data_IF_181103732865
#
_entry.id   IF_181103732865
#
_cell.length_a   1.000
_cell.length_b   1.000
_cell.length_c   1.000
_cell.angle_alpha   90.00
_cell.angle_beta   90.00
_cell.angle_gamma   90.00
#
_symmetry.space_group_name_H-M   'P 1'
#
loop_
_entity.id
_entity.type
_entity.pdbx_description
1 polymer ?
#
# COMPACT_ATOMS: atom_id res chain seq x y z
N UNK A 1 -21.77 -15.91 -8.37
CA UNK A 1 -22.90 -17.25 -8.13
C UNK A 1 -24.14 -16.57 -9.08
N UNK A 2 -24.83 -18.12 -9.98
CA UNK A 2 -25.94 -17.37 -10.40
C UNK A 2 -25.86 -16.79 -12.39
N UNK A 3 -24.17 -16.49 -12.92
CA UNK A 3 -23.49 -16.46 -14.01
C UNK A 3 -24.34 -16.81 -14.98
N UNK A 4 -24.11 -18.45 -14.73
CA UNK A 4 -24.07 -19.45 -15.44
C UNK A 4 -25.67 -20.24 -15.35
N UNK A 5 -25.71 -20.82 -14.10
CA UNK A 5 -26.70 -21.57 -13.79
C UNK A 5 -27.17 -20.48 -12.69
N UNK A 6 -28.63 -20.02 -13.04
CA UNK A 6 -29.09 -19.12 -12.20
C UNK A 6 -29.03 -19.20 -10.79
N UNK A 7 -29.49 -20.35 -10.15
CA UNK A 7 -29.86 -21.01 -8.92
C UNK A 7 -28.68 -21.99 -8.58
N UNK A 8 -27.71 -22.09 -8.78
CA UNK A 8 -25.78 -22.29 -8.57
C UNK A 8 -25.14 -21.98 -8.34
N UNK A 9 -24.03 -22.27 -7.66
CA UNK A 9 -22.83 -21.42 -7.42
C UNK A 9 -21.81 -22.52 -8.08
N UNK A 10 -20.96 -21.87 -9.22
CA UNK A 10 -20.05 -22.67 -9.89
C UNK A 10 -18.97 -22.35 -9.68
N UNK A 11 -17.97 -23.19 -9.76
CA UNK A 11 -16.34 -23.23 -9.67
C UNK A 11 -16.21 -24.61 -10.42
N UNK A 12 -14.88 -23.93 -11.24
CA UNK A 12 -13.89 -25.11 -11.92
C UNK A 12 -12.35 -24.60 -11.71
N UNK A 13 -11.20 -25.50 -11.52
CA UNK A 13 -10.38 -25.41 -11.39
C UNK A 13 -9.63 -26.24 -12.66
N UNK A 14 -8.23 -26.00 -13.29
CA UNK A 14 -7.94 -26.38 -14.02
C UNK A 14 -7.05 -27.33 -13.36
N UNK A 15 -6.65 -28.69 -13.28
CA UNK A 15 -6.15 -29.96 -12.98
C UNK A 15 -7.45 -31.18 -13.17
N UNK A 16 -6.40 -32.43 -12.48
CA UNK A 16 -6.78 -33.59 -12.58
C UNK A 16 -7.92 -34.26 -11.36
N UNK A 17 -8.39 -33.21 -10.39
CA UNK A 17 -9.40 -33.18 -9.39
C UNK A 17 -9.82 -32.05 -8.94
N UNK A 18 -10.92 -32.23 -8.42
CA UNK A 18 -11.50 -31.14 -7.56
C UNK A 18 -11.39 -31.72 -6.26
N UNK A 19 -11.18 -30.66 -5.40
CA UNK A 19 -11.11 -30.55 -3.32
C UNK A 19 -11.82 -29.50 -3.63
N UNK A 20 -13.14 -29.99 -2.63
CA UNK A 20 -13.76 -28.66 -1.71
C UNK A 20 -14.06 -29.30 -0.54
N UNK A 21 -14.72 -28.17 0.17
CA UNK A 21 -15.41 -28.48 2.13
C UNK A 21 -16.23 -28.13 2.08
N UNK A 22 -17.34 -28.80 2.24
CA UNK A 22 -18.65 -28.25 2.97
C UNK A 22 -18.82 -27.80 4.44
N UNK A 23 -18.45 -26.21 4.92
CA UNK A 23 -18.77 -26.14 6.01
C UNK A 23 -19.52 -25.82 6.74
N UNK A 24 -20.23 -26.87 7.71
CA UNK A 24 -22.01 -26.85 8.25
C UNK A 24 -21.73 -25.23 9.19
N UNK A 25 -22.81 -25.18 9.82
CA UNK A 25 -23.51 -23.80 10.93
C UNK A 25 -24.18 -24.58 11.82
N UNK A 26 -25.76 -24.16 11.80
CA UNK A 26 -26.40 -23.60 11.08
C UNK A 26 -26.19 -22.42 10.58
N UNK A 27 -25.94 -21.66 11.71
CA UNK A 27 -25.41 -19.71 11.60
C UNK A 27 -24.46 -19.67 11.23
N UNK A 28 -24.65 -18.55 10.62
CA UNK A 28 -23.23 -17.90 9.98
C UNK A 28 -21.88 -17.57 10.41
N UNK A 29 -21.97 -17.15 12.13
CA UNK A 29 -21.18 -17.50 12.71
C UNK A 29 -20.31 -18.74 13.34
N UNK A 30 -21.23 -19.56 13.12
CA UNK A 30 -20.98 -21.08 13.34
C UNK A 30 -19.98 -21.44 12.11
N UNK A 31 -20.67 -21.03 10.95
CA UNK A 31 -19.43 -21.46 9.93
C UNK A 31 -18.51 -20.93 9.94
N UNK A 32 -17.95 -19.67 10.33
CA UNK A 32 -16.85 -18.66 10.51
C UNK A 32 -16.38 -19.48 11.32
N UNK A 33 -16.53 -19.93 12.36
CA UNK A 33 -16.16 -20.33 13.85
C UNK A 33 -15.34 -21.75 13.13
N UNK A 34 -15.98 -22.49 12.63
CA UNK A 34 -15.28 -24.02 11.99
C UNK A 34 -14.84 -23.54 10.89
N UNK A 35 -14.47 -22.70 10.13
CA UNK A 35 -13.95 -22.46 8.69
C UNK A 35 -12.42 -21.46 9.76
N UNK A 36 -12.93 -20.92 10.47
CA UNK A 36 -11.43 -20.21 11.14
C UNK A 36 -10.65 -21.01 12.11
N UNK A 37 -11.47 -22.50 12.68
CA UNK A 37 -10.64 -22.90 13.48
C UNK A 37 -9.78 -23.94 12.32
N UNK A 38 -10.39 -24.87 11.21
CA UNK A 38 -9.79 -25.02 10.10
C UNK A 38 -8.69 -24.53 9.43
N UNK A 39 -9.22 -22.94 9.04
CA UNK A 39 -8.04 -21.96 8.40
C UNK A 39 -7.43 -20.90 9.11
N UNK A 40 -7.23 -21.16 10.29
CA UNK A 40 -6.53 -20.52 11.34
C UNK A 40 -7.53 -19.15 12.18
N UNK A 41 -6.82 -19.21 13.26
CA UNK A 41 -7.86 -17.85 14.04
C UNK A 41 -7.04 -16.41 13.43
N UNK A 42 -8.17 -15.33 13.28
CA UNK A 42 -7.57 -14.05 13.66
C UNK A 42 -6.71 -13.74 14.75
N UNK A 43 -5.30 -13.35 14.97
CA UNK A 43 -4.59 -13.02 16.36
C UNK A 43 -5.41 -11.74 16.82
N UNK A 44 -5.42 -11.59 18.12
CA UNK A 44 -5.40 -9.97 18.57
C UNK A 44 -4.57 -9.01 18.98
N UNK A 45 -5.23 -7.76 17.47
CA UNK A 45 -3.96 -6.93 17.59
C UNK A 45 -3.74 -6.20 19.14
N UNK A 46 -2.89 -5.50 19.21
CA UNK A 46 -2.86 -4.77 20.40
C UNK A 46 -3.66 -3.47 20.10
N UNK A 47 -3.81 -3.16 21.80
CA UNK A 47 -4.68 -1.63 22.18
C UNK A 47 -4.83 -0.70 21.52
N UNK A 48 -3.03 -0.83 21.53
CA UNK A 48 -2.72 0.72 20.83
C UNK A 48 -3.44 0.77 19.34
N UNK A 49 -3.31 -0.12 18.62
CA UNK A 49 -3.19 -0.44 17.12
C UNK A 49 -5.06 0.17 16.88
N UNK A 50 -6.12 -0.52 17.59
CA UNK A 50 -8.06 0.91 17.51
C UNK A 50 -7.51 2.22 17.77
N UNK A 51 -6.63 2.92 18.04
CA UNK A 51 -6.12 4.75 18.08
C UNK A 51 -6.31 4.85 16.35
N UNK A 52 -6.62 6.54 16.63
CA UNK A 52 -6.07 7.05 15.28
C UNK A 52 -4.97 6.95 14.53
N UNK A 53 -5.17 6.73 13.15
CA UNK A 53 -3.46 6.55 12.47
C UNK A 53 -3.27 7.73 11.92
N UNK A 54 -2.04 8.53 11.28
CA UNK A 54 -1.84 9.61 10.81
C UNK A 54 -0.89 9.00 9.67
N UNK A 55 -0.86 9.70 8.61
CA UNK A 55 0.42 9.40 8.04
C UNK A 55 0.99 10.73 6.90
N UNK A 56 2.24 10.07 6.65
CA UNK A 56 2.57 11.74 5.67
C UNK A 56 2.57 11.59 4.70
N UNK A 57 1.45 10.85 4.14
CA UNK A 57 0.78 10.74 2.64
C UNK A 57 1.24 10.05 1.56
N UNK A 58 0.97 9.45 0.27
CA UNK A 58 2.11 8.85 -0.70
C UNK A 58 2.75 9.99 -1.29
N UNK A 59 2.60 11.22 -2.19
CA UNK A 59 3.52 11.92 -2.87
C UNK A 59 3.45 13.19 -2.98
N UNK A 60 3.48 13.76 -1.39
CA UNK A 60 3.85 14.97 -0.19
C UNK A 60 5.18 14.71 0.03
N UNK A 61 5.59 15.74 -0.11
CA UNK A 61 7.10 16.42 0.38
C UNK A 61 7.01 15.63 2.58
N UNK A 62 8.19 15.24 2.63
CA UNK A 62 8.05 14.88 4.07
C UNK A 62 9.05 14.43 4.60
N UNK A 63 9.32 15.46 5.81
CA UNK A 63 10.82 15.50 6.64
C UNK A 63 10.21 15.76 7.77
N UNK A 64 11.46 15.38 8.73
CA UNK A 64 10.78 15.75 10.33
C UNK A 64 9.98 16.51 10.70
N UNK A 65 10.95 18.14 10.20
CA UNK A 65 9.77 18.89 10.71
C UNK A 65 8.49 19.27 10.18
N UNK A 66 7.77 18.23 8.75
CA UNK A 66 6.92 18.36 8.35
C UNK A 66 5.87 17.26 9.23
N UNK A 67 6.86 16.23 9.65
CA UNK A 67 6.18 14.84 10.53
C UNK A 67 6.15 15.82 12.06
N UNK A 68 6.95 16.72 12.44
CA UNK A 68 6.33 17.27 14.04
C UNK A 68 5.36 18.21 13.44
N UNK A 69 5.47 19.19 12.73
CA UNK A 69 4.00 19.81 12.11
C UNK A 69 2.43 19.35 12.16
N UNK A 70 2.50 18.18 11.82
CA UNK A 70 1.21 17.24 11.85
C UNK A 70 1.13 17.26 13.16
N UNK A 71 2.01 16.18 13.53
CA UNK A 71 1.87 16.34 15.02
C UNK A 71 1.36 16.85 16.33
N UNK A 72 1.92 17.92 15.98
CA UNK A 72 2.10 18.96 16.60
C UNK A 72 0.84 19.76 16.83
N UNK A 73 0.17 20.07 15.27
CA UNK A 73 -0.92 20.55 14.92
C UNK A 73 -2.57 20.08 15.27
N UNK A 74 -1.94 18.32 15.71
CA UNK A 74 -2.78 17.60 16.17
C UNK A 74 -3.00 17.61 17.53
N UNK A 75 -1.83 17.81 18.54
CA UNK A 75 -2.00 17.51 19.82
C UNK A 75 -2.52 19.50 20.23
N UNK A 76 -2.12 20.49 19.58
CA UNK A 76 -2.65 21.66 19.39
C UNK A 76 -4.73 21.89 19.61
N UNK A 77 -5.42 21.05 18.49
CA UNK A 77 -6.25 20.71 18.10
C UNK A 77 -7.20 19.81 19.27
N UNK A 78 -6.43 19.37 19.88
CA UNK A 78 -6.91 18.17 21.31
C UNK A 78 -7.57 17.22 20.30
N UNK A 79 -6.59 16.32 19.23
CA UNK A 79 -6.98 15.76 18.09
C UNK A 79 -6.04 14.36 19.12
N UNK A 80 -6.82 13.25 19.64
CA UNK A 80 -5.98 12.16 19.98
C UNK A 80 -5.57 11.47 18.93
N UNK A 81 -3.87 11.15 18.84
CA UNK A 81 -3.05 10.41 17.65
C UNK A 81 -2.29 9.60 18.36
N UNK A 82 -2.53 8.12 17.98
CA UNK A 82 -2.15 7.02 18.49
C UNK A 82 -0.68 6.49 17.61
N UNK A 83 -1.06 6.49 16.31
CA UNK A 83 0.06 6.08 15.17
C UNK A 83 0.67 6.65 14.22
N UNK A 84 1.49 6.67 13.80
CA UNK A 84 2.35 7.65 12.67
C UNK A 84 2.75 6.71 11.76
N UNK A 85 2.41 6.59 10.62
CA UNK A 85 2.85 6.11 9.35
C UNK A 85 3.64 6.88 8.69
N UNK A 86 4.98 6.12 7.79
CA UNK A 86 5.80 6.48 6.99
C UNK A 86 5.28 6.21 5.72
N UNK A 87 4.71 6.94 4.58
CA UNK A 87 4.84 6.50 3.81
C UNK A 87 5.84 6.24 2.14
N UNK A 88 5.73 5.62 1.39
CA UNK A 88 7.51 4.84 0.52
C UNK A 88 8.44 5.81 0.48
N UNK A 89 8.59 7.42 0.48
CA UNK A 89 9.70 8.28 0.11
C UNK A 89 9.88 8.39 1.47
N UNK A 90 10.22 7.44 2.51
CA UNK A 90 10.96 7.09 3.64
C UNK A 90 12.46 6.45 3.15
N UNK A 91 12.29 6.04 1.91
CA UNK A 91 12.85 5.40 0.94
C UNK A 91 13.70 6.20 0.29
N UNK A 92 14.83 6.35 -0.78
CA UNK A 92 14.92 6.73 -2.15
C UNK A 92 13.85 6.57 -3.41
N UNK A 93 13.70 7.80 -3.69
CA UNK A 93 12.53 7.38 -5.19
C UNK A 93 13.44 6.38 -6.05
N UNK A 94 13.07 5.11 -6.56
CA UNK A 94 13.23 4.26 -7.74
C UNK A 94 14.47 3.41 -7.22
N UNK A 95 14.37 3.36 -5.47
CA UNK A 95 15.02 2.26 -4.48
C UNK A 95 13.68 1.04 -4.15
N UNK A 96 12.68 1.78 -3.87
CA UNK A 96 11.73 0.98 -2.98
C UNK A 96 11.84 -0.67 -3.43
N UNK A 97 11.50 -1.44 -2.28
CA UNK A 97 11.94 -1.44 -1.14
C UNK A 97 13.48 -2.19 -0.44
N UNK A 98 14.18 -1.31 -0.65
CA UNK A 98 15.64 -1.34 -0.14
C UNK A 98 15.90 -1.33 1.49
N UNK A 99 14.89 -0.55 2.10
CA UNK A 99 15.17 -0.53 3.20
C UNK A 99 16.08 0.71 4.04
N UNK A 100 16.59 1.32 3.58
CA UNK A 100 17.65 2.44 2.93
C UNK A 100 16.62 3.57 3.38
N UNK A 101 17.12 4.28 4.58
CA UNK A 101 16.64 5.90 5.32
C UNK A 101 17.42 6.79 4.21
N UNK A 102 16.30 8.09 3.14
CA UNK A 102 16.78 8.66 2.84
C UNK A 102 17.57 9.44 3.44
N UNK A 103 19.19 9.54 3.06
CA UNK A 103 19.50 10.41 4.22
C UNK A 103 19.75 12.09 3.82
N UNK A 104 19.15 12.81 2.96
CA UNK A 104 18.53 13.89 2.61
C UNK A 104 17.37 14.41 3.42
N UNK A 105 16.71 13.13 3.91
CA UNK A 105 15.07 13.77 4.27
C UNK A 105 15.22 13.49 5.34
N UNK A 106 15.38 12.10 5.90
CA UNK A 106 16.38 11.83 7.29
C UNK A 106 16.85 11.13 7.78
N UNK A 107 18.21 12.67 8.34
CA UNK A 107 19.94 12.60 8.11
C UNK A 107 19.64 11.48 9.91
N UNK A 108 18.68 11.67 10.86
CA UNK A 108 18.86 10.85 11.74
C UNK A 108 17.59 10.13 11.81
N UNK A 109 17.12 8.44 11.51
CA UNK A 109 15.97 8.20 11.39
C UNK A 109 15.72 7.87 12.73
N UNK A 110 16.66 7.18 13.61
CA UNK A 110 16.50 6.23 14.79
C UNK A 110 16.20 7.81 15.66
N UNK A 111 16.97 8.62 15.95
CA UNK A 111 16.75 9.83 16.98
C UNK A 111 15.05 10.37 16.32
N UNK A 112 14.97 10.14 15.39
CA UNK A 112 13.30 11.29 14.78
C UNK A 112 12.18 10.07 16.04
N UNK A 113 12.54 8.76 15.34
CA UNK A 113 11.70 8.18 15.58
C UNK A 113 11.59 7.82 17.93
N UNK A 114 12.40 8.10 18.12
CA UNK A 114 12.71 8.20 19.40
C UNK A 114 11.95 9.54 19.85
N UNK A 115 12.28 10.60 19.09
CA UNK A 115 11.43 12.01 20.13
C UNK A 115 9.75 11.57 19.32
N UNK A 116 8.96 11.13 18.32
CA UNK A 116 7.90 10.51 18.17
C UNK A 116 7.53 9.78 19.31
N UNK A 117 8.17 8.70 19.52
CA UNK A 117 7.76 7.81 20.40
C UNK A 117 7.73 7.98 22.06
N UNK A 118 8.84 9.35 22.55
CA UNK A 118 8.60 10.65 23.76
C UNK A 118 7.31 10.92 23.71
N UNK A 119 6.56 11.51 22.94
CA UNK A 119 5.50 11.35 22.35
C UNK A 119 3.83 10.67 22.56
N UNK A 120 4.07 9.82 23.20
CA UNK A 120 3.52 8.61 23.28
C UNK A 120 3.12 7.73 22.28
N UNK A 121 3.53 7.86 20.99
CA UNK A 121 3.38 7.33 19.37
C UNK A 121 3.53 5.96 19.39
N UNK A 122 3.42 5.32 18.70
CA UNK A 122 3.54 3.82 17.89
C UNK A 122 4.04 4.54 16.13
N UNK A 123 5.22 3.61 15.52
CA UNK A 123 5.51 4.14 14.80
C UNK A 123 5.26 3.18 13.41
N UNK A 124 4.84 3.45 12.23
CA UNK A 124 4.74 2.61 11.32
C UNK A 124 5.16 2.83 10.01
N UNK A 125 5.72 1.83 9.29
CA UNK A 125 6.56 2.32 8.27
C UNK A 125 6.31 1.39 6.87
N UNK A 126 6.51 1.76 5.88
CA UNK A 126 6.08 1.24 4.66
C UNK A 126 7.09 0.06 3.76
N UNK A 127 6.46 -1.11 3.36
CA UNK A 127 7.63 -1.88 3.11
C UNK A 127 6.70 -2.99 2.00
N UNK A 128 7.25 -2.98 0.84
CA UNK A 128 6.41 -4.38 -0.03
C UNK A 128 7.73 -5.15 -0.20
N UNK A 129 7.47 -6.30 -1.14
CA UNK A 129 8.22 -7.80 -1.78
C UNK A 129 8.78 -7.11 -2.87
N UNK A 130 9.06 -6.18 -3.07
CA UNK A 130 9.76 -5.80 -4.41
C UNK A 130 11.06 -4.90 -4.17
N UNK A 131 11.76 -4.95 -5.03
CA UNK A 131 12.94 -4.40 -5.15
C UNK A 131 12.98 -3.37 -6.66
N UNK A 132 13.43 -2.06 -6.41
CA UNK A 132 13.63 -1.31 -7.72
C UNK A 132 15.76 -1.31 -8.48
N UNK A 133 16.07 -1.15 -9.54
CA UNK A 133 17.04 -1.77 -9.98
C UNK A 133 18.17 -0.55 -9.31
N UNK A 134 17.14 0.43 -9.16
CA UNK A 134 18.38 1.30 -8.88
C UNK A 134 19.67 1.42 -7.37
N UNK A 135 18.67 1.06 -6.68
CA UNK A 135 19.47 0.61 -5.45
C UNK A 135 19.99 -0.33 -5.49
N UNK A 136 21.61 0.23 -4.64
CA UNK A 136 22.78 0.09 -4.18
C UNK A 136 22.45 -1.78 -3.67
N UNK A 137 21.63 -1.83 -3.29
CA UNK A 137 21.08 -3.33 -2.65
C UNK A 137 20.97 -4.32 -3.55
N UNK A 138 20.26 -3.61 -4.58
CA UNK A 138 20.25 -4.37 -5.81
C UNK A 138 21.17 -5.50 -6.35
N UNK A 139 22.57 -5.10 -6.52
CA UNK A 139 23.09 -5.80 -6.77
C UNK A 139 23.78 -6.92 -6.12
N UNK A 140 23.65 -6.19 -4.64
CA UNK A 140 24.19 -7.47 -3.51
C UNK A 140 22.97 -9.04 -3.53
N UNK A 141 21.68 -8.72 -3.98
CA UNK A 141 20.45 -9.65 -3.82
C UNK A 141 21.04 -10.34 -5.40
N UNK A 142 21.24 -10.04 -6.31
CA UNK A 142 20.85 -10.63 -7.44
C UNK A 142 22.62 -11.74 -7.92
N UNK A 143 23.61 -11.15 -7.64
CA UNK A 143 24.71 -11.81 -6.81
C UNK A 143 24.67 -13.23 -5.69
N UNK A 144 23.75 -12.96 -4.73
CA UNK A 144 23.68 -13.75 -3.79
C UNK A 144 21.69 -14.90 -4.14
N UNK A 145 21.59 -14.30 -5.40
CA UNK A 145 20.25 -15.48 -5.94
C UNK A 145 18.94 -15.18 -5.24
N UNK A 146 18.70 -13.94 -4.41
CA UNK A 146 17.87 -13.73 -3.46
C UNK A 146 16.21 -12.99 -4.30
N UNK A 147 16.73 -13.36 -5.78
CA UNK A 147 15.67 -12.34 -6.63
C UNK A 147 14.62 -13.42 -7.47
N UNK A 148 13.66 -13.32 -7.74
CA UNK A 148 12.97 -14.29 -8.29
C UNK A 148 13.53 -14.03 -9.73
N UNK A 149 13.43 -15.78 -10.54
CA UNK A 149 14.01 -15.88 -11.63
C UNK A 149 13.22 -16.60 -12.69
N UNK A 150 13.43 -15.79 -14.08
CA UNK A 150 13.30 -16.56 -15.08
C UNK A 150 13.33 -18.38 -15.52
N UNK A 151 12.72 -18.79 -16.18
CA UNK A 151 13.74 -20.07 -16.29
C UNK A 151 14.77 -20.41 -16.87
N UNK A 152 14.90 -19.38 -17.61
CA UNK A 152 16.87 -19.44 -17.88
C UNK A 152 17.84 -19.13 -17.23
N UNK A 153 17.14 -19.04 -15.93
CA UNK A 153 17.76 -17.92 -14.66
C UNK A 153 18.13 -16.34 -15.10
N UNK A 154 17.45 -16.11 -15.56
CA UNK A 154 17.71 -14.68 -15.66
C UNK A 154 16.75 -13.67 -14.54
N UNK A 155 17.14 -12.54 -13.83
CA UNK A 155 15.61 -12.15 -13.61
C UNK A 155 15.27 -11.60 -13.95
N UNK A 156 13.55 -12.62 -13.45
CA UNK A 156 12.37 -11.69 -13.70
C UNK A 156 12.30 -10.08 -13.11
N UNK A 157 11.91 -9.17 -14.24
CA UNK A 157 12.53 -7.90 -14.36
C UNK A 157 10.91 -7.23 -15.08
N UNK A 158 10.29 -5.85 -14.84
CA UNK A 158 9.21 -5.51 -15.65
C UNK A 158 9.40 -3.63 -14.74
N UNK A 159 9.40 -2.57 -15.27
CA UNK A 159 9.21 -1.19 -15.26
C UNK A 159 7.84 -0.90 -14.64
N UNK A 160 6.93 -1.86 -14.35
CA UNK A 160 5.59 -1.19 -13.27
C UNK A 160 5.79 -0.95 -11.84
N UNK A 161 5.57 0.31 -11.14
CA UNK A 161 5.95 0.19 -9.76
C UNK A 161 7.63 0.93 -9.85
N UNK A 162 8.52 -0.19 -10.19
CA UNK A 162 9.57 0.65 -10.00
C UNK A 162 10.20 0.50 -11.63
N UNK A 163 11.33 1.16 -11.98
CA UNK A 163 12.28 1.10 -13.05
C UNK A 163 13.23 -0.71 -12.47
N UNK A 164 13.20 -1.42 -13.68
CA UNK A 164 13.70 -2.67 -13.11
C UNK A 164 13.36 -3.51 -12.19
N UNK A 165 12.33 -3.10 -11.65
CA UNK A 165 11.47 -4.55 -10.43
C UNK A 165 11.87 -5.31 -10.59
N UNK A 166 12.61 -6.05 -9.57
CA UNK A 166 12.50 -7.83 -8.90
C UNK A 166 12.05 -7.71 -8.20
N UNK A 167 11.63 -9.07 -7.64
CA UNK A 167 10.44 -9.71 -6.42
C UNK A 167 11.91 -10.78 -5.55
N UNK A 168 11.26 -10.43 -4.15
CA UNK A 168 12.48 -11.46 -3.18
C UNK A 168 11.60 -12.16 -3.09
N UNK A 169 12.58 -13.23 -3.61
CA UNK A 169 12.29 -14.88 -4.02
C UNK A 169 11.97 -15.48 -2.37
N UNK A 170 10.92 -15.20 -1.69
CA UNK A 170 10.50 -16.12 -0.68
C UNK A 170 10.62 -17.69 -0.41
N UNK A 171 10.53 -18.43 -1.21
CA UNK A 171 10.72 -19.70 -1.46
C UNK A 171 11.97 -19.91 -1.02
N UNK A 172 13.23 -19.20 -1.57
CA UNK A 172 14.48 -19.40 -0.87
C UNK A 172 14.62 -19.10 0.55
N UNK A 173 15.09 -19.89 1.46
CA UNK A 173 15.23 -19.53 3.14
C UNK A 173 15.77 -18.49 3.31
N UNK A 174 17.41 -18.05 2.78
CA UNK A 174 18.31 -17.30 2.67
C UNK A 174 17.61 -15.99 2.40
N UNK A 175 17.24 -15.58 1.14
CA UNK A 175 16.30 -14.47 0.97
C UNK A 175 15.29 -13.59 1.99
N UNK A 176 14.48 -14.75 2.71
CA UNK A 176 13.67 -14.69 3.71
C UNK A 176 14.49 -14.25 4.72
N UNK A 177 15.43 -14.80 5.32
CA UNK A 177 15.95 -14.72 6.39
C UNK A 177 16.91 -12.87 6.12
N UNK A 178 17.34 -12.45 4.92
CA UNK A 178 17.95 -11.31 4.14
C UNK A 178 16.60 -10.54 5.17
N UNK A 179 15.74 -10.60 4.02
CA UNK A 179 14.63 -9.60 4.38
C UNK A 179 13.72 -9.48 5.97
N UNK A 180 13.83 -10.44 6.65
CA UNK A 180 13.93 -10.57 7.89
C UNK A 180 15.06 -9.71 8.65
N UNK A 181 15.69 -9.81 8.26
CA UNK A 181 16.91 -9.14 9.42
C UNK A 181 16.73 -7.40 9.05
N UNK A 182 16.63 -7.28 7.89
CA UNK A 182 16.31 -5.88 7.27
C UNK A 182 15.20 -5.15 8.31
N UNK A 183 14.10 -6.28 8.31
CA UNK A 183 12.84 -5.54 9.13
C UNK A 183 13.53 -5.28 10.82
N UNK A 184 14.33 -6.42 11.37
CA UNK A 184 14.74 -7.03 12.79
C UNK A 184 15.48 -5.25 12.74
N UNK A 185 16.11 -4.62 11.81
CA UNK A 185 16.55 -3.68 11.76
C UNK A 185 16.06 -2.09 11.95
N UNK A 186 14.70 -2.73 11.63
CA UNK A 186 13.95 -1.54 11.43
C UNK A 186 13.08 -1.16 12.89
N UNK A 187 12.75 -2.77 13.72
CA UNK A 187 12.52 -2.46 14.84
C UNK A 187 13.55 -1.86 15.83
N UNK A 188 14.62 -2.35 15.80
CA UNK A 188 15.04 -2.31 16.50
C UNK A 188 15.70 -0.18 17.15
N UNK A 189 15.58 0.08 15.83
CA UNK A 189 15.59 1.84 15.56
C UNK A 189 14.47 2.02 16.51
N UNK A 190 13.04 1.19 16.57
CA UNK A 190 12.08 1.68 17.37
C UNK A 190 10.88 1.86 16.80
N UNK A 191 10.86 1.03 15.27
CA UNK A 191 9.16 0.67 14.46
C UNK A 191 8.46 -0.17 14.88
N UNK A 192 7.52 0.23 15.62
CA UNK A 192 6.53 -0.74 15.81
C UNK A 192 5.33 -1.78 15.08
N UNK A 193 5.50 -1.18 14.14
CA UNK A 193 4.54 -2.26 13.25
C UNK A 193 4.76 -1.68 11.21
N UNK A 194 4.29 -2.84 10.84
CA UNK A 194 4.46 -2.40 9.14
C UNK A 194 3.24 -2.54 8.58
N UNK A 195 3.27 -1.68 7.12
CA UNK A 195 2.05 -1.58 6.24
C UNK A 195 3.16 -2.62 5.37
N UNK A 196 2.52 -3.54 5.01
CA UNK A 196 2.30 -4.12 4.05
C UNK A 196 2.02 -4.74 2.72
N UNK A 197 2.54 -3.59 2.45
CA UNK A 197 2.12 -3.15 0.80
C UNK A 197 2.06 -4.35 -0.46
N UNK A 198 1.65 -4.52 -1.69
CA UNK A 198 1.50 -5.09 -3.14
C UNK A 198 1.42 -6.69 -2.33
N UNK A 199 1.93 -7.58 -3.11
CA UNK A 199 2.20 -8.88 -3.32
C UNK A 199 0.97 -9.24 -4.20
N UNK A 200 0.67 -8.71 -4.83
CA UNK A 200 -0.44 -9.36 -5.62
C UNK A 200 -0.01 -9.57 -6.93
N UNK A 201 0.98 -8.84 -7.77
CA UNK A 201 0.88 -8.92 -8.90
C UNK A 201 2.27 -10.06 -9.23
N UNK A 202 2.55 -11.22 -8.87
CA UNK A 202 3.42 -12.27 -8.72
C UNK A 202 3.17 -12.87 -10.19
N UNK A 203 4.31 -13.00 -11.07
CA UNK A 203 4.52 -13.57 -12.56
C UNK A 203 4.41 -15.44 -12.31
N UNK A 204 3.85 -15.87 -13.11
CA UNK A 204 3.55 -17.26 -13.46
C UNK A 204 4.77 -18.17 -14.85
N UNK A 205 5.28 -17.11 -15.42
CA UNK A 205 6.28 -17.13 -16.05
C UNK A 205 7.71 -17.34 -15.69
N UNK A 206 8.31 -18.03 -14.65
CA UNK A 206 8.96 -17.89 -13.44
C UNK A 206 9.29 -19.35 -13.22
N UNK A 207 10.45 -19.28 -12.22
CA UNK A 207 10.78 -20.55 -11.30
C UNK A 207 11.19 -20.37 -10.06
N UNK A 208 10.55 -20.63 -9.29
CA UNK A 208 10.80 -20.58 -7.92
C UNK A 208 11.66 -20.86 -7.08
N UNK A 209 12.71 -20.96 -6.21
CA UNK A 209 13.92 -21.31 -5.54
C UNK A 209 13.48 -22.75 -5.49
N UNK A 210 12.44 -23.23 -4.38
CA UNK A 210 11.90 -24.38 -4.19
C UNK A 210 11.08 -25.12 -5.32
N UNK A 211 11.25 -24.77 -6.21
CA UNK A 211 10.67 -25.43 -7.86
C UNK A 211 9.07 -24.85 -7.44
N UNK A 212 8.30 -24.63 -6.15
CA UNK A 212 7.06 -24.69 -6.66
C UNK A 212 6.30 -24.09 -7.48
N UNK A 213 5.24 -24.94 -7.80
CA UNK A 213 4.13 -24.38 -9.24
C UNK A 213 3.42 -22.80 -9.00
N UNK A 214 4.47 -21.94 -10.63
CA UNK A 214 3.55 -20.49 -10.01
C UNK A 214 2.36 -20.35 -10.06
N UNK A 215 1.70 -21.35 -10.53
CA UNK A 215 -0.10 -20.50 -10.79
C UNK A 215 -0.59 -21.12 -9.30
N UNK A 216 -0.03 -21.58 -8.26
CA UNK A 216 -0.12 -21.27 -7.04
C UNK A 216 0.53 -20.46 -6.14
N UNK A 217 1.59 -20.30 -6.47
CA UNK A 217 2.41 -18.98 -5.80
C UNK A 217 2.13 -18.01 -6.18
N UNK A 218 1.04 -17.43 -7.25
CA UNK A 218 0.82 -16.42 -7.47
C UNK A 218 -0.40 -15.42 -6.32
N UNK A 219 -0.90 -16.16 -5.66
CA UNK A 219 -1.77 -15.96 -5.15
C UNK A 219 -0.95 -16.49 -3.55
N UNK A 220 -0.88 -17.55 -3.59
CA UNK A 220 -0.15 -18.03 -2.01
C UNK A 220 0.96 -17.03 -1.56
N UNK A 221 1.96 -16.50 -2.46
CA UNK A 221 2.84 -15.70 -2.18
C UNK A 221 2.52 -14.37 -1.15
N UNK A 222 1.28 -14.05 -1.22
CA UNK A 222 1.13 -12.59 -0.39
C UNK A 222 0.67 -13.51 1.26
N UNK A 223 0.83 -14.72 1.17
CA UNK A 223 0.55 -15.26 2.40
C UNK A 223 2.16 -15.29 3.48
N UNK A 224 2.99 -15.98 2.38
CA UNK A 224 4.48 -16.19 2.50
C UNK A 224 5.00 -14.54 3.57
N UNK A 225 4.35 -13.66 2.42
CA UNK A 225 5.12 -12.65 2.29
C UNK A 225 4.09 -11.86 4.32
N UNK A 226 3.04 -11.82 4.32
CA UNK A 226 2.85 -11.50 5.32
C UNK A 226 3.10 -12.40 6.64
N UNK A 227 3.50 -13.87 6.22
CA UNK A 227 3.64 -14.85 7.64
C UNK A 227 4.79 -14.14 7.98
N UNK A 228 6.03 -13.96 6.54
CA UNK A 228 7.16 -13.69 7.29
C UNK A 228 7.37 -12.09 8.29
N UNK A 229 6.56 -11.43 7.75
CA UNK A 229 6.69 -10.10 8.33
C UNK A 229 5.96 -9.95 9.85
N UNK A 230 5.20 -10.93 9.85
CA UNK A 230 4.49 -11.47 11.20
C UNK A 230 5.64 -12.09 12.10
N UNK A 231 6.27 -12.74 11.65
CA UNK A 231 7.14 -14.00 12.45
C UNK A 231 8.30 -12.98 13.25
N UNK A 232 8.79 -11.66 12.33
CA UNK A 232 9.63 -10.94 12.24
C UNK A 232 9.12 -9.86 14.05
N UNK A 233 7.98 -9.83 13.76
CA UNK A 233 6.81 -8.71 14.91
C UNK A 233 6.97 -9.94 15.97
N UNK A 234 6.63 -11.23 15.91
CA UNK A 234 6.35 -11.99 16.55
C UNK A 234 7.60 -12.25 17.81
N UNK A 235 8.53 -12.11 17.22
CA UNK A 235 10.26 -12.73 17.42
C UNK A 235 10.52 -11.39 17.80
N UNK A 236 10.30 -10.31 18.11
CA UNK A 236 10.99 -8.85 18.56
C UNK A 236 10.54 -7.94 19.18
N UNK A 237 9.02 -8.07 18.93
CA UNK A 237 8.05 -6.75 19.45
C UNK A 237 7.28 -7.90 20.86
N UNK A 238 7.29 -8.96 20.23
CA UNK A 238 6.32 -10.08 20.91
C UNK A 238 4.88 -10.22 20.45
N UNK A 239 4.32 -11.57 20.64
CA UNK A 239 2.94 -11.71 19.54
C UNK A 239 1.78 -10.57 20.32
N UNK A 240 1.75 -9.78 21.21
CA UNK A 240 0.99 -9.15 21.85
C UNK A 240 0.84 -8.00 21.09
N UNK A 241 1.94 -7.32 21.24
CA UNK A 241 2.28 -6.21 20.64
C UNK A 241 2.43 -6.25 18.59
N UNK A 242 2.18 -7.10 18.13
CA UNK A 242 2.52 -7.32 16.62
C UNK A 242 1.16 -7.13 16.05
N UNK A 243 1.08 -6.36 14.89
CA UNK A 243 0.02 -6.32 13.60
C UNK A 243 0.56 -5.26 12.36
N UNK A 244 0.01 -5.77 11.57
CA UNK A 244 0.23 -5.41 10.59
C UNK A 244 -0.90 -4.33 9.56
N UNK A 245 -0.35 -3.75 8.61
CA UNK A 245 -1.11 -3.24 7.71
C UNK A 245 -1.37 -3.88 6.24
N UNK A 246 -1.82 -4.78 6.19
CA UNK A 246 -1.70 -5.71 4.54
C UNK A 246 -2.18 -4.74 3.55
N UNK A 247 -2.00 -5.25 2.52
CA UNK A 247 -3.18 -4.89 1.31
C UNK A 247 -3.45 -5.71 0.47
N UNK A 248 -2.08 -6.96 0.52
CA UNK A 248 -2.77 -8.51 0.00
C UNK A 248 -3.15 -9.51 1.13
N UNK A 249 -4.06 -10.21 0.40
CA UNK A 249 -4.00 -11.82 1.31
C UNK A 249 -4.51 -13.21 0.31
N UNK A 250 -4.32 -13.88 1.09
CA UNK A 250 -4.55 -15.54 0.42
C UNK A 250 -5.18 -16.29 1.13
N UNK A 251 -5.61 -17.38 1.04
CA UNK A 251 -6.41 -18.32 2.00
C UNK A 251 -5.10 -19.05 2.75
N UNK A 252 -4.98 -19.35 3.85
CA UNK A 252 -4.18 -19.91 4.76
C UNK A 252 -4.54 -19.91 5.54
N UNK A 253 -3.84 -20.70 6.82
CA UNK A 253 -3.64 -20.17 8.50
C UNK A 253 -3.39 -18.99 8.77
N UNK A 254 -4.85 -17.72 8.80
CA UNK A 254 -5.01 -16.59 9.35
C UNK A 254 -4.36 -15.90 10.46
N UNK A 255 -3.04 -16.46 10.47
CA UNK A 255 -2.23 -16.38 11.96
C UNK A 255 -1.45 -15.46 12.17
N UNK A 256 -2.00 -14.50 10.80
CA UNK A 256 -1.32 -12.87 10.72
C UNK A 256 -2.74 -11.89 10.95
N UNK A 257 -2.91 -11.26 12.08
CA UNK A 257 -3.46 -10.25 12.00
C UNK A 257 -3.45 -9.02 11.62
N UNK A 258 -4.12 -8.51 10.84
CA UNK A 258 -3.74 -7.31 9.97
C UNK A 258 -3.75 -7.75 8.03
N UNK A 259 -4.31 -9.04 8.13
CA UNK A 259 -3.92 -9.36 6.63
C UNK A 259 -5.39 -8.76 5.84
N UNK A 260 -5.64 -7.03 5.58
CA UNK A 260 -6.43 -6.40 5.48
C UNK A 260 -6.42 -6.65 3.87
N UNK A 261 -7.29 -7.32 3.37
CA UNK A 261 -7.13 -7.14 1.78
C UNK A 261 -8.01 -6.12 1.48
N UNK A 262 -6.91 -5.14 1.32
CA UNK A 262 -7.75 -4.07 0.39
C UNK A 262 -7.88 -4.06 -1.31
N UNK A 263 -9.00 -4.68 -1.76
CA UNK A 263 -9.56 -5.03 -3.23
C UNK A 263 -9.53 -3.54 -3.40
N UNK A 264 -9.15 -2.33 -3.29
CA UNK A 264 -9.89 -1.15 -4.31
C UNK A 264 -8.70 -0.64 -5.15
N UNK A 265 -8.59 -1.17 -6.44
CA UNK A 265 -7.92 -0.57 -7.48
C UNK A 265 -8.42 -1.17 -8.45
N UNK A 266 -9.99 -0.53 -8.94
CA UNK A 266 -10.48 -0.14 -9.81
C UNK A 266 -10.13 1.26 -10.28
N UNK A 267 -9.77 1.94 -10.82
CA UNK A 267 -10.41 2.76 -11.98
C UNK A 267 -11.32 3.53 -11.50
N UNK A 268 -11.92 4.88 -10.94
CA UNK A 268 -13.62 5.16 -11.30
C UNK A 268 -13.18 5.88 -12.46
N UNK A 269 -14.14 5.81 -13.06
CA UNK A 269 -14.60 6.30 -14.04
C UNK A 269 -15.64 7.24 -13.30
N UNK A 270 -15.80 8.67 -13.13
CA UNK A 270 -16.44 8.96 -12.41
C UNK A 270 -18.10 8.50 -13.40
N UNK A 271 -18.95 8.80 -12.78
CA UNK A 271 -20.31 8.83 -12.68
C UNK A 271 -20.81 7.89 -11.46
N UNK A 272 -21.43 8.82 -10.98
CA UNK A 272 -22.67 7.86 -10.02
C UNK A 272 -22.04 7.68 -8.60
N UNK A 273 -22.48 8.95 -7.32
CA UNK A 273 -21.62 8.54 -5.78
C UNK A 273 -22.48 7.04 -5.20
N UNK A 274 -21.58 6.22 -5.31
CA UNK A 274 -22.00 4.83 -4.49
C UNK A 274 -20.66 4.86 -3.22
N UNK A 275 -20.80 4.80 -2.32
CA UNK A 275 -19.67 4.80 -1.07
C UNK A 275 -18.99 3.31 -1.24
N UNK A 276 -18.04 2.80 -0.65
CA UNK A 276 -16.92 1.87 -0.63
C UNK A 276 -16.94 0.50 0.03
N UNK A 277 -18.20 0.82 0.94
CA UNK A 277 -19.19 -0.07 1.75
C UNK A 277 -19.81 -0.87 0.24
N UNK A 278 -19.26 -1.20 -0.51
CA UNK A 278 -19.47 -2.37 -1.74
C UNK A 278 -18.74 -3.45 -1.88
N UNK A 279 -17.55 -3.55 -1.13
CA UNK A 279 -16.53 -4.38 -0.92
C UNK A 279 -17.60 -5.81 -0.63
N UNK A 280 -17.30 -7.17 -1.27
CA UNK A 280 -17.62 -7.94 -1.23
C UNK A 280 -16.99 -9.13 -0.44
N UNK A 281 -17.46 -8.39 1.37
CA UNK A 281 -16.39 -8.65 2.40
C UNK A 281 -17.44 -9.36 3.61
N UNK A 282 -18.36 -9.95 2.88
CA UNK A 282 -19.69 -9.97 3.63
C UNK A 282 -19.59 -11.62 4.19
N UNK A 283 -19.10 -12.43 3.83
CA UNK A 283 -19.17 -13.85 4.28
C UNK A 283 -17.52 -14.43 4.42
N UNK A 284 -16.36 -14.27 3.73
CA UNK A 284 -14.76 -14.38 4.06
C UNK A 284 -14.09 -13.41 4.95
N UNK A 285 -14.95 -13.36 6.04
CA UNK A 285 -14.61 -12.09 6.93
C UNK A 285 -13.18 -12.08 7.66
N UNK A 286 -12.31 -11.27 7.56
CA UNK A 286 -11.16 -10.69 7.85
C UNK A 286 -11.77 -10.32 9.33
N UNK A 287 -11.58 -10.14 10.39
CA UNK A 287 -12.31 -9.08 11.51
C UNK A 287 -12.17 -7.62 11.35
N UNK A 288 -11.14 -7.48 11.09
CA UNK A 288 -10.15 -6.24 11.28
C UNK A 288 -10.11 -4.96 9.77
N UNK A 289 -11.28 -4.39 9.76
CA UNK A 289 -10.74 -3.56 8.12
C UNK A 289 -10.73 -2.17 9.08
N UNK A 290 -10.15 -1.33 8.28
CA UNK A 290 -9.83 0.02 7.97
C UNK A 290 -9.95 0.49 6.48
N UNK A 291 -10.60 1.56 6.82
CA UNK A 291 -11.40 2.73 5.42
C UNK A 291 -10.73 3.96 5.99
N UNK A 292 -9.49 4.31 5.07
CA UNK A 292 -9.18 5.82 4.67
C UNK A 292 -10.41 6.81 4.34
N UNK A 293 -10.01 7.65 6.07
CA UNK A 293 -11.46 8.81 5.34
C UNK A 293 -11.12 9.97 4.72
N UNK A 294 -11.89 10.12 3.36
CA UNK A 294 -11.57 10.89 2.45
C UNK A 294 -11.02 11.42 0.68
N UNK A 295 -11.98 11.84 0.25
CA UNK A 295 -11.70 12.03 -1.19
C UNK A 295 -10.58 12.08 -1.82
N UNK A 296 -10.17 11.68 -2.66
CA UNK A 296 -9.03 11.59 -3.72
C UNK A 296 -9.20 12.91 -4.60
N UNK A 297 -9.51 14.17 -4.30
CA UNK A 297 -9.93 15.01 -5.66
C UNK A 297 -8.43 15.41 -6.87
N UNK A 298 -8.66 14.98 -7.72
CA UNK A 298 -7.69 15.48 -9.13
C UNK A 298 -8.25 17.09 -9.19
N UNK A 299 -6.96 17.73 -8.79
CA UNK A 299 -7.15 19.40 -8.98
C UNK A 299 -6.52 18.95 -10.16
N UNK A 300 -6.91 19.19 -12.04
CA UNK A 300 -6.53 20.20 -12.66
C UNK A 300 -6.32 21.47 -12.94
N UNK A 301 -5.08 22.04 -12.77
CA UNK A 301 -5.15 23.39 -12.98
C UNK A 301 -5.65 23.86 -14.23
N UNK A 302 -5.97 24.98 -14.97
CA UNK A 302 -6.64 25.76 -15.56
C UNK A 302 -7.81 26.87 -15.45
N UNK A 303 -7.67 28.29 -16.48
CA UNK A 303 -7.55 29.03 -16.21
C UNK A 303 -8.81 30.15 -16.07
N UNK A 304 -9.17 31.11 -15.24
CA UNK A 304 -9.95 32.25 -15.50
C UNK A 304 -11.64 32.47 -15.93
N UNK A 305 -12.28 32.63 -14.69
CA UNK A 305 -13.25 34.38 -14.99
C UNK A 305 -13.85 34.62 -14.12
N UNK A 306 -13.62 35.97 -14.43
CA UNK A 306 -14.39 36.63 -13.18
C UNK A 306 -16.46 36.44 -13.06
N UNK A 307 -17.00 36.55 -11.81
CA UNK A 307 -18.38 37.41 -11.72
C UNK A 307 -18.47 38.27 -10.81
N UNK A 308 -17.86 39.66 -10.99
CA UNK A 308 -19.09 40.52 -11.18
C UNK A 308 -20.32 40.56 -10.40
N UNK A 309 -20.11 41.48 -8.88
CA UNK A 309 -21.20 41.79 -8.25
C UNK A 309 -21.35 43.58 -8.78
N UNK A 310 -22.17 43.89 -9.19
CA UNK A 310 -22.86 45.38 -9.75
C UNK A 310 -22.46 46.34 -8.43
N UNK A 311 -21.74 47.65 -8.95
CA UNK A 311 -22.81 49.04 -8.28
C UNK A 311 -22.28 50.06 -9.54
N UNK A 312 -23.14 50.71 -10.28
CA UNK A 312 -22.73 52.12 -11.13
C UNK A 312 -23.93 52.73 -9.90
N UNK A 313 -23.71 54.34 -10.35
CA UNK A 313 -23.65 55.24 -11.46
C UNK A 313 -22.75 56.13 -11.11
N UNK A 314 -22.49 57.17 -11.87
CA UNK A 314 -22.81 57.76 -13.12
C UNK A 314 -21.45 58.82 -13.51
N UNK A 315 -21.78 59.17 -14.69
CA UNK A 315 -21.73 60.75 -15.66
C UNK A 315 -21.40 60.45 -16.95
N UNK A 316 -21.93 60.83 -17.93
CA UNK A 316 -22.30 61.94 -19.09
C UNK A 316 -20.90 62.41 -19.39
N UNK A 317 -21.19 62.97 -21.28
CA UNK A 317 -20.71 61.77 -22.23
C UNK A 317 -19.42 63.36 -23.18
N UNK A 318 -18.49 62.75 -24.11
CA UNK A 318 -18.24 63.16 -26.09
C UNK A 318 -17.53 64.53 -25.60
N UNK A 319 -16.88 65.06 -26.76
CA UNK A 319 -16.56 64.16 -28.41
C UNK A 319 -15.16 63.91 -28.84
N UNK A 320 -14.94 63.18 -29.58
CA UNK A 320 -14.58 63.26 -30.98
C UNK A 320 -13.43 63.81 -31.82
N UNK A 321 -12.33 63.42 -32.13
CA UNK A 321 -11.66 63.72 -33.71
C UNK A 321 -10.66 63.45 -34.33
N UNK A 322 -10.98 61.86 -35.37
CA UNK A 322 -10.01 61.96 -36.71
C UNK A 322 -8.22 61.76 -36.74
N UNK A 323 -7.62 61.49 -37.38
CA UNK A 323 -7.61 60.77 -39.19
C UNK A 323 -6.44 60.29 -39.68
N UNK A 324 -6.75 60.03 -40.94
CA UNK A 324 -5.18 59.41 -41.42
C UNK A 324 -4.65 57.95 -41.12
N UNK A 325 -4.48 57.47 -42.41
CA UNK A 325 -4.53 56.92 -43.76
C UNK A 325 -2.93 56.61 -44.10
N UNK A 326 -2.56 55.37 -44.88
CA UNK A 326 -1.99 55.04 -45.73
C UNK A 326 -1.17 53.69 -45.30
N UNK A 327 -1.69 52.29 -45.55
CA UNK A 327 -1.58 51.68 -47.08
C UNK A 327 0.02 50.95 -47.32
N UNK A 328 -0.40 49.76 -48.00
CA UNK A 328 0.60 49.07 -48.61
C UNK A 328 0.73 47.77 -48.20
N UNK A 329 0.01 46.47 -48.63
CA UNK A 329 0.01 45.65 -49.43
C UNK A 329 1.11 44.54 -49.45
N UNK A 330 1.05 43.20 -49.99
CA UNK A 330 1.16 42.15 -50.25
C UNK A 330 2.96 41.79 -50.38
N UNK A 331 3.28 41.06 -50.42
CA UNK A 331 3.01 39.43 -50.48
C UNK A 331 4.19 39.00 -50.94
N UNK A 332 4.16 37.53 -51.07
CA UNK A 332 5.19 36.20 -52.11
C UNK A 332 6.50 36.36 -51.13
N UNK A 333 7.12 35.47 -50.70
CA UNK A 333 7.18 34.21 -51.10
C UNK A 333 7.51 32.97 -49.97
#
# INVERSE_FOLDING_TARGET
MGSEKVSKVQFSVEGEYLEYFVIDGPTPKAVLNRYTQFTGRPALPPAWSFGLWLTTSFTTNYDEATVNSFIDGMAERHLPLHVFHFDCFWMKAFQWCDFEWDPLTFPDPEGMIKRLKAKGLKVCVWINPYIGQRSPVFKELKEKGYLLKRPDGSLWQWDKWQPGLAIYDFTNPEARQWYADKLKGLVAMGVDCFKTDFGERIPTDVQWFDGSDPQKMHNHYAFIYNELVWKVLKETVGEQEAVLFARSASGGRAAVPGALGRRLLRQLRIDGGKPARRAVDRHVRLRFLESRYRRFRKHRAGPRLQALVRLRPALQPQPAARQQILSGAMGLR
#
